data_IF_654133959665
#
_entry.id   IF_654133959665
#
_cell.length_a   1.000
_cell.length_b   1.000
_cell.length_c   1.000
_cell.angle_alpha   90.00
_cell.angle_beta   90.00
_cell.angle_gamma   90.00
#
_symmetry.space_group_name_H-M   'P 1'
#
loop_
_entity.id
_entity.type
_entity.pdbx_description
1 polymer ?
#
# COMPACT_ATOMS: atom_id res chain seq x y z
N UNK A 1 11.58 10.61 2.00
CA UNK A 1 11.64 9.36 1.22
C UNK A 1 11.67 9.27 -0.15
N UNK A 2 10.96 10.41 -1.15
CA UNK A 2 11.05 10.23 -2.58
C UNK A 2 12.08 10.24 -3.43
N UNK A 3 12.89 10.76 -2.31
CA UNK A 3 14.65 11.37 -2.90
C UNK A 3 15.33 9.99 -2.54
N UNK A 4 14.99 9.12 -2.14
CA UNK A 4 15.79 7.85 -1.54
C UNK A 4 15.22 6.73 -2.44
N UNK A 5 14.67 6.79 -3.35
CA UNK A 5 14.12 5.16 -4.13
C UNK A 5 14.76 6.20 -5.61
N UNK A 6 14.83 5.42 -6.67
CA UNK A 6 15.65 5.24 -7.69
C UNK A 6 14.03 5.43 -9.01
N UNK A 7 13.90 6.09 -9.64
CA UNK A 7 12.89 6.28 -10.42
C UNK A 7 12.93 6.16 -11.67
N UNK A 8 11.41 5.23 -11.60
CA UNK A 8 11.24 4.02 -13.54
C UNK A 8 10.06 4.54 -14.00
N UNK A 9 10.23 5.47 -14.88
CA UNK A 9 9.22 6.57 -15.72
C UNK A 9 8.16 5.59 -16.60
N UNK A 10 8.89 4.18 -16.79
CA UNK A 10 7.79 3.64 -17.19
C UNK A 10 6.71 2.90 -16.64
N UNK A 11 7.29 2.70 -15.01
CA UNK A 11 6.39 2.33 -14.06
C UNK A 11 5.05 3.75 -13.73
N UNK A 12 5.55 4.90 -13.90
CA UNK A 12 5.25 5.66 -13.43
C UNK A 12 3.77 6.05 -14.56
N UNK A 13 4.14 5.94 -15.94
CA UNK A 13 3.20 5.85 -16.64
C UNK A 13 2.54 4.49 -17.39
N UNK A 14 2.74 3.41 -16.32
CA UNK A 14 2.03 2.28 -16.81
C UNK A 14 0.31 2.49 -16.07
N UNK A 15 0.02 3.22 -17.60
CA UNK A 15 -1.74 3.03 -17.39
C UNK A 15 -2.32 2.10 -18.26
N UNK A 16 -3.11 1.12 -17.64
CA UNK A 16 -3.68 -0.20 -18.36
C UNK A 16 -5.19 -0.26 -18.54
N UNK A 17 -5.73 0.27 -19.27
CA UNK A 17 -7.38 -0.02 -19.78
C UNK A 17 -7.57 -1.14 -19.32
N UNK A 18 -9.03 -1.53 -17.97
CA UNK A 18 -9.39 -2.92 -18.03
C UNK A 18 -10.29 -2.77 -18.91
N UNK A 19 -10.35 -3.58 -20.19
CA UNK A 19 -11.63 -4.05 -21.22
C UNK A 19 -12.81 -4.44 -20.61
N UNK A 20 -12.66 -4.95 -19.25
CA UNK A 20 -13.95 -5.13 -18.19
C UNK A 20 -14.93 -4.23 -18.53
N UNK A 21 -16.00 -4.72 -19.10
CA UNK A 21 -17.58 -3.78 -19.06
C UNK A 21 -18.03 -4.16 -17.49
N UNK A 22 -17.49 -2.95 -16.52
CA UNK A 22 -18.30 -2.99 -15.37
C UNK A 22 -19.01 -2.54 -15.18
N UNK A 23 -20.17 -3.29 -14.48
CA UNK A 23 -21.26 -2.69 -14.03
C UNK A 23 -21.21 -2.58 -12.78
N UNK A 24 -21.35 -0.78 -12.33
CA UNK A 24 -21.13 -0.14 -11.24
C UNK A 24 -22.79 0.45 -10.99
N UNK A 25 -23.48 0.28 -10.08
CA UNK A 25 -24.15 0.74 -9.50
C UNK A 25 -23.93 1.88 -8.72
N UNK A 26 -24.07 3.00 -8.53
CA UNK A 26 -24.21 4.05 -7.65
C UNK A 26 -25.31 5.12 -7.25
N UNK A 27 -25.28 5.26 -5.87
CA UNK A 27 -26.68 5.76 -5.55
C UNK A 27 -26.21 7.10 -4.69
N UNK A 28 -27.25 8.33 -3.95
CA UNK A 28 -26.73 9.03 -2.97
C UNK A 28 -27.64 8.47 -2.40
N UNK A 29 -26.63 8.61 -0.49
CA UNK A 29 -27.61 8.57 0.37
C UNK A 29 -27.37 9.69 1.61
N UNK A 30 -28.47 9.86 2.30
CA UNK A 30 -27.67 10.89 3.29
C UNK A 30 -27.92 10.53 4.68
N UNK A 31 -26.46 9.69 5.00
CA UNK A 31 -26.28 9.33 6.73
C UNK A 31 -25.81 10.20 7.52
N UNK A 32 -26.87 9.95 8.66
CA UNK A 32 -26.69 10.83 9.93
C UNK A 32 -25.22 10.32 10.31
N UNK A 33 -24.39 10.96 11.12
CA UNK A 33 -23.45 10.41 11.95
C UNK A 33 -23.74 9.52 13.65
N UNK A 34 -24.89 9.32 13.65
CA UNK A 34 -25.27 8.41 14.75
C UNK A 34 -25.38 7.86 13.77
N UNK A 35 -25.95 7.32 12.21
CA UNK A 35 -26.06 5.69 11.76
C UNK A 35 -24.62 5.35 11.25
N UNK A 36 -23.97 6.13 11.00
CA UNK A 36 -22.68 5.96 10.21
C UNK A 36 -21.46 5.40 11.86
N UNK A 37 -21.74 5.95 12.88
CA UNK A 37 -20.90 5.52 14.10
C UNK A 37 -21.91 4.27 14.59
N UNK A 38 -23.03 3.42 14.80
CA UNK A 38 -23.56 2.69 14.77
C UNK A 38 -23.04 1.49 13.76
N UNK A 39 -23.25 2.19 12.54
CA UNK A 39 -22.56 0.77 11.17
C UNK A 39 -21.14 0.43 11.57
N UNK A 40 -20.10 1.49 11.90
CA UNK A 40 -18.85 1.27 12.82
C UNK A 40 -18.61 0.26 13.72
N UNK A 41 -19.42 0.89 14.96
CA UNK A 41 -19.12 -0.01 16.07
C UNK A 41 -19.93 -1.22 15.76
N UNK A 42 -20.40 -1.96 15.11
CA UNK A 42 -21.49 -2.41 14.70
C UNK A 42 -20.36 -4.02 13.77
N UNK A 43 -19.60 -3.03 12.87
CA UNK A 43 -18.80 -3.39 12.08
C UNK A 43 -19.26 -3.88 10.85
N UNK A 44 -20.72 -3.22 10.39
CA UNK A 44 -21.07 -2.76 9.44
C UNK A 44 -20.43 -1.93 8.49
N UNK A 45 -19.54 -0.87 8.93
CA UNK A 45 -18.90 0.09 8.03
C UNK A 45 -17.46 0.07 8.23
N UNK A 46 -16.51 -0.72 7.38
CA UNK A 46 -15.29 -1.29 7.40
C UNK A 46 -14.54 -0.04 6.91
N UNK A 47 -13.45 0.08 7.55
CA UNK A 47 -12.24 0.84 7.07
C UNK A 47 -11.45 0.08 6.74
N UNK A 48 -10.41 0.65 5.54
CA UNK A 48 -9.46 0.17 4.92
C UNK A 48 -8.24 -0.59 5.70
N UNK A 49 -7.61 -1.54 5.52
CA UNK A 49 -6.45 -1.52 6.20
C UNK A 49 -5.32 -0.49 6.58
N UNK A 50 -5.46 0.44 5.17
CA UNK A 50 -4.57 1.27 5.15
C UNK A 50 -4.93 2.19 6.03
N UNK A 51 -6.01 2.66 6.21
CA UNK A 51 -5.91 3.58 7.18
C UNK A 51 -6.16 3.18 8.57
N UNK A 52 -5.46 2.37 9.20
CA UNK A 52 -5.32 1.98 10.38
C UNK A 52 -5.20 3.11 11.63
N UNK A 53 -4.45 4.37 10.87
CA UNK A 53 -4.34 5.60 12.02
C UNK A 53 -4.91 6.88 11.36
N UNK A 54 -5.72 7.55 12.42
CA UNK A 54 -6.39 8.67 12.03
C UNK A 54 -5.37 10.01 12.20
N UNK A 55 -5.07 10.64 11.29
CA UNK A 55 -4.29 11.17 10.47
C UNK A 55 -4.25 12.97 10.92
N UNK A 56 -5.72 13.37 11.02
CA UNK A 56 -5.71 14.52 11.60
C UNK A 56 -4.99 15.03 12.92
N UNK A 57 -4.92 16.33 12.64
CA UNK A 57 -4.26 16.82 14.33
C UNK A 57 -5.64 17.32 15.26
N UNK A 58 -5.72 17.68 16.34
CA UNK A 58 -6.59 18.29 16.84
C UNK A 58 -7.06 19.55 16.28
N UNK A 59 -6.70 20.35 15.80
CA UNK A 59 -7.19 21.78 15.06
C UNK A 59 -7.84 21.41 14.06
N UNK A 60 -7.32 20.53 12.95
CA UNK A 60 -8.13 19.87 11.74
C UNK A 60 -9.63 19.22 12.35
N UNK A 61 -9.63 18.44 13.35
CA UNK A 61 -10.64 17.87 14.00
C UNK A 61 -11.87 18.66 14.63
N UNK A 62 -10.75 19.58 15.22
CA UNK A 62 -11.78 20.64 16.34
C UNK A 62 -12.83 21.41 14.57
N UNK A 63 -12.04 22.14 14.12
CA UNK A 63 -12.61 22.26 12.51
C UNK A 63 -13.83 22.16 11.96
N UNK A 64 -13.53 20.99 12.21
CA UNK A 64 -14.68 19.76 11.38
C UNK A 64 -16.22 19.76 12.36
N UNK A 65 -15.56 19.45 13.24
CA UNK A 65 -16.80 19.43 14.56
C UNK A 65 -17.39 20.84 14.57
N UNK A 66 -16.87 22.13 14.67
CA UNK A 66 -17.36 23.04 14.09
C UNK A 66 -18.24 23.54 13.41
N UNK A 67 -17.86 23.13 11.87
CA UNK A 67 -18.40 23.32 10.83
C UNK A 67 -19.90 22.32 11.05
N UNK A 68 -19.70 21.26 11.59
CA UNK A 68 -21.18 20.56 11.89
C UNK A 68 -22.08 21.26 12.79
N UNK A 69 -21.19 22.08 13.96
CA UNK A 69 -22.08 22.75 14.76
C UNK A 69 -23.05 23.85 14.47
N UNK A 70 -21.90 24.57 13.24
CA UNK A 70 -22.61 26.26 12.75
C UNK A 70 -23.81 25.41 11.52
N UNK A 71 -23.82 24.47 11.38
CA UNK A 71 -24.51 23.55 10.41
C UNK A 71 -23.90 24.12 8.83
N UNK A 72 -22.63 24.17 8.57
CA UNK A 72 -21.86 24.42 7.49
C UNK A 72 -22.43 22.94 6.01
N UNK A 73 -22.61 22.94 5.48
CA UNK A 73 -21.83 21.79 4.45
C UNK A 73 -20.95 21.21 4.42
N UNK A 74 -20.80 19.91 4.75
CA UNK A 74 -19.84 18.90 4.89
C UNK A 74 -19.16 18.28 2.80
N UNK A 75 -17.72 18.23 2.30
CA UNK A 75 -18.14 17.53 1.67
C UNK A 75 -18.51 15.95 1.70
N UNK A 76 -18.98 15.69 0.55
CA UNK A 76 -19.20 14.03 0.16
C UNK A 76 -18.30 12.94 0.65
N UNK A 77 -18.93 12.23 0.92
CA UNK A 77 -18.13 10.64 1.71
C UNK A 77 -18.51 9.62 0.13
N UNK A 78 -16.99 8.43 0.36
CA UNK A 78 -17.64 7.45 -0.71
C UNK A 78 -17.53 6.49 -0.10
N UNK A 79 -18.96 5.45 0.03
CA UNK A 79 -18.99 3.96 0.30
C UNK A 79 -18.67 3.14 -0.67
N UNK A 80 -18.16 1.71 -0.65
CA UNK A 80 -18.72 0.50 -1.51
C UNK A 80 -18.84 -0.25 -0.49
N UNK A 81 -20.41 -0.62 -1.17
CA UNK A 81 -20.78 -2.22 -0.44
C UNK A 81 -20.10 -3.07 -0.88
N UNK A 82 -19.62 -4.00 -0.16
CA UNK A 82 -18.89 -5.30 -0.02
C UNK A 82 -20.26 -6.40 0.41
N UNK A 83 -19.58 -7.89 -0.04
CA UNK A 83 -20.52 -8.74 0.41
C UNK A 83 -21.02 -8.63 1.90
N UNK A 84 -22.00 -9.46 2.09
CA UNK A 84 -22.61 -9.30 4.05
C UNK A 84 -23.41 -8.26 3.95
N UNK A 85 -23.81 -7.55 3.21
CA UNK A 85 -24.61 -5.78 3.25
C UNK A 85 -23.34 -5.01 3.80
N UNK A 86 -22.67 -5.16 4.40
CA UNK A 86 -21.10 -4.35 4.83
C UNK A 86 -21.15 -3.38 4.15
N UNK A 87 -20.41 -2.02 4.17
CA UNK A 87 -19.85 -0.96 3.23
C UNK A 87 -17.96 -1.04 3.76
N UNK A 88 -17.28 -0.97 2.88
CA UNK A 88 -16.08 -0.13 2.85
C UNK A 88 -15.99 1.58 2.93
N UNK A 89 -15.24 2.10 3.94
CA UNK A 89 -15.07 3.43 3.46
C UNK A 89 -13.97 3.63 2.29
N UNK A 90 -14.69 4.39 1.30
CA UNK A 90 -13.68 4.72 0.16
C UNK A 90 -12.67 5.57 0.77
N UNK A 91 -13.74 7.14 0.66
CA UNK A 91 -13.67 8.46 1.03
C UNK A 91 -13.92 9.00 2.34
N UNK A 92 -13.15 9.63 3.54
CA UNK A 92 -14.04 10.43 4.67
C UNK A 92 -13.89 9.97 5.90
N UNK A 93 -13.29 8.77 5.74
CA UNK A 93 -12.93 8.11 7.06
C UNK A 93 -12.51 9.01 7.94
N UNK A 94 -11.60 10.20 7.99
CA UNK A 94 -11.60 10.84 8.97
C UNK A 94 -12.42 12.03 9.58
N UNK A 95 -12.95 12.19 8.66
CA UNK A 95 -14.49 13.41 8.79
C UNK A 95 -15.62 11.67 9.87
N UNK A 96 -15.88 10.91 9.49
CA UNK A 96 -16.71 10.07 10.11
C UNK A 96 -15.90 9.85 11.81
N UNK A 97 -14.10 9.13 11.59
CA UNK A 97 -13.95 9.33 12.96
C UNK A 97 -13.61 10.54 13.51
N UNK A 98 -13.44 11.58 13.23
CA UNK A 98 -13.52 13.21 14.00
C UNK A 98 -15.02 13.02 14.71
N UNK A 99 -16.03 12.74 14.42
CA UNK A 99 -17.53 12.70 15.09
C UNK A 99 -17.85 11.91 16.02
N UNK A 100 -17.26 10.77 15.23
CA UNK A 100 -16.97 9.02 16.62
C UNK A 100 -15.97 9.43 17.99
N UNK A 101 -14.94 9.96 17.57
CA UNK A 101 -14.13 10.29 18.58
C UNK A 101 -14.88 11.37 19.40
N UNK A 102 -15.94 12.44 18.88
CA UNK A 102 -15.95 13.54 19.64
C UNK A 102 -16.96 12.70 20.75
N UNK A 103 -18.05 12.20 19.90
CA UNK A 103 -19.21 11.49 20.91
C UNK A 103 -18.59 10.71 22.07
N UNK A 104 -17.44 9.73 21.56
CA UNK A 104 -17.27 8.57 22.46
C UNK A 104 -16.38 9.50 23.60
N UNK A 105 -16.24 10.36 23.18
CA UNK A 105 -15.07 11.24 23.88
C UNK A 105 -13.87 10.94 23.92
N UNK A 106 -12.90 10.16 23.52
CA UNK A 106 -11.46 9.93 23.26
C UNK A 106 -11.13 10.11 21.64
N UNK A 107 -9.84 11.20 21.53
CA UNK A 107 -9.43 11.71 20.52
C UNK A 107 -8.04 10.37 20.04
N UNK A 108 -8.85 10.18 18.98
CA UNK A 108 -7.71 9.00 18.20
C UNK A 108 -6.20 9.31 18.30
N UNK A 109 -5.57 10.80 18.25
CA UNK A 109 -4.42 10.94 17.43
C UNK A 109 -3.32 10.70 19.23
N UNK A 110 -4.04 10.94 20.24
CA UNK A 110 -3.20 10.47 21.17
C UNK A 110 -3.72 9.99 23.05
N UNK A 111 -5.50 9.74 22.63
CA UNK A 111 -5.57 9.09 23.47
C UNK A 111 -6.78 9.64 24.81
N UNK A 112 -6.38 10.66 24.40
CA UNK A 112 -6.78 11.80 25.53
C UNK A 112 -8.53 12.55 25.27
N UNK A 113 -9.25 12.85 26.53
CA UNK A 113 -10.24 13.19 26.24
C UNK A 113 -10.16 14.29 24.76
N UNK A 114 -11.36 14.20 23.71
CA UNK A 114 -11.57 15.12 22.85
C UNK A 114 -12.59 16.87 23.71
N UNK A 115 -11.34 17.06 23.18
CA UNK A 115 -12.02 18.76 23.48
C UNK A 115 -11.56 19.59 22.55
N UNK A 116 -12.56 20.59 21.98
CA UNK A 116 -12.14 21.31 21.23
C UNK A 116 -10.88 22.34 21.13
N UNK A 117 -10.49 22.43 19.89
CA UNK A 117 -9.50 23.43 20.26
C UNK A 117 -9.50 24.61 20.84
N UNK A 118 -8.76 25.22 21.45
CA UNK A 118 -9.02 26.66 22.39
C UNK A 118 -8.19 28.44 21.22
N UNK A 119 -8.24 27.25 20.02
CA UNK A 119 -8.19 28.51 19.35
C UNK A 119 -8.88 29.58 18.73
N UNK A 120 -9.13 30.32 18.00
CA UNK A 120 -9.54 31.58 17.37
C UNK A 120 -10.42 31.46 16.41
N UNK A 121 -10.01 29.90 15.50
CA UNK A 121 -10.74 29.42 14.62
C UNK A 121 -11.80 28.54 15.04
N UNK A 122 -11.95 28.20 16.26
CA UNK A 122 -13.44 27.79 16.69
C UNK A 122 -14.40 28.62 17.13
N UNK A 123 -15.62 28.33 17.21
CA UNK A 123 -16.58 29.46 17.74
C UNK A 123 -16.54 29.32 19.28
N UNK A 124 -16.49 30.54 19.58
CA UNK A 124 -16.21 30.95 21.06
C UNK A 124 -16.99 29.91 22.08
N UNK A 125 -18.39 29.84 21.95
CA UNK A 125 -19.31 29.03 22.60
C UNK A 125 -18.72 27.69 22.77
N UNK A 126 -18.19 26.75 22.05
CA UNK A 126 -18.01 25.47 22.64
C UNK A 126 -16.28 25.31 21.94
N UNK A 127 -15.85 26.39 21.96
CA UNK A 127 -13.45 26.51 22.48
C UNK A 127 -13.73 25.41 23.88
N UNK A 128 -12.34 24.52 24.00
CA UNK A 128 -12.37 23.82 25.22
C UNK A 128 -13.23 22.99 25.62
N UNK A 129 -14.20 22.32 25.07
CA UNK A 129 -15.51 22.21 25.62
C UNK A 129 -15.19 20.61 25.03
N UNK A 130 -15.51 19.42 25.70
CA UNK A 130 -15.58 18.08 24.87
C UNK A 130 -17.28 17.83 24.98
N UNK A 131 -17.17 16.70 24.22
CA UNK A 131 -18.71 16.44 23.73
C UNK A 131 -20.05 16.46 24.77
N UNK A 132 -19.56 15.98 26.46
CA UNK A 132 -20.64 15.82 27.57
C UNK A 132 -20.97 17.22 27.84
N UNK A 133 -20.04 18.73 27.82
CA UNK A 133 -19.92 19.75 28.22
C UNK A 133 -20.71 20.80 27.31
N UNK A 134 -21.30 19.85 26.14
CA UNK A 134 -22.27 20.75 25.18
C UNK A 134 -23.40 20.45 25.83
N UNK A 135 -24.33 21.58 25.25
CA UNK A 135 -25.66 21.43 25.69
C UNK A 135 -26.45 20.22 24.50
N UNK A 136 -27.59 20.01 25.40
CA UNK A 136 -28.34 18.91 25.00
C UNK A 136 -28.49 18.84 23.05
N UNK A 137 -29.48 20.27 22.78
CA UNK A 137 -29.28 20.98 21.44
C UNK A 137 -28.10 20.10 20.63
N UNK A 138 -26.89 21.01 20.75
CA UNK A 138 -25.55 20.76 20.26
C UNK A 138 -25.18 18.85 20.27
N UNK A 139 -25.52 18.62 21.14
CA UNK A 139 -25.08 17.16 21.25
C UNK A 139 -26.05 16.40 19.93
N UNK A 140 -27.40 16.69 20.35
CA UNK A 140 -28.60 16.37 19.58
C UNK A 140 -27.81 16.65 17.40
N UNK A 141 -27.57 17.98 17.46
CA UNK A 141 -27.15 18.91 16.43
C UNK A 141 -26.07 17.46 15.67
N UNK A 142 -24.57 17.32 16.17
CA UNK A 142 -23.82 16.81 16.07
C UNK A 142 -24.27 15.24 15.67
N UNK A 143 -25.01 14.78 16.45
CA UNK A 143 -25.24 13.10 16.42
C UNK A 143 -26.24 13.11 14.55
N UNK A 144 -27.51 14.01 14.62
CA UNK A 144 -28.46 14.46 13.46
C UNK A 144 -28.03 15.13 12.31
N UNK A 145 -26.63 15.43 12.38
CA UNK A 145 -26.03 16.33 10.87
C UNK A 145 -26.05 14.99 10.10
N UNK A 146 -27.00 15.01 8.49
CA UNK A 146 -26.38 14.17 7.77
C UNK A 146 -25.11 14.62 6.82
N UNK A 147 -24.32 13.71 6.17
CA UNK A 147 -23.31 13.70 5.17
C UNK A 147 -24.22 12.85 3.88
N UNK A 148 -23.68 13.60 3.01
CA UNK A 148 -24.15 13.37 1.64
C UNK A 148 -23.36 11.84 1.29
N UNK A 149 -23.50 10.46 1.49
CA UNK A 149 -22.80 9.42 0.96
C UNK A 149 -22.69 9.27 -0.46
N UNK A 150 -21.73 8.76 -1.25
CA UNK A 150 -22.26 7.90 -2.52
C UNK A 150 -21.59 6.84 -2.58
N UNK A 151 -23.03 5.79 -2.66
CA UNK A 151 -22.35 4.05 -2.27
C UNK A 151 -22.26 3.81 -3.82
N UNK A 152 -21.43 2.74 -4.06
CA UNK A 152 -21.00 2.10 -5.19
C UNK A 152 -20.86 0.41 -4.55
N UNK A 153 -21.82 -0.02 -5.64
CA UNK A 153 -22.12 -1.72 -5.90
C UNK A 153 -21.08 -2.05 -7.17
N UNK A 154 -20.63 -2.90 -7.47
CA UNK A 154 -20.34 -3.42 -8.25
C UNK A 154 -21.03 -5.01 -8.62
N UNK A 155 -22.02 -4.93 -9.64
CA UNK A 155 -22.92 -5.76 -9.82
C UNK A 155 -22.30 -6.82 -10.54
N UNK A 156 -21.52 -6.59 -11.93
CA UNK A 156 -20.62 -7.58 -12.48
C UNK A 156 -19.03 -6.95 -12.85
N UNK A 157 -18.16 -8.15 -12.63
CA UNK A 157 -18.43 -9.45 -12.16
C UNK A 157 -18.46 -9.24 -10.63
N UNK A 158 -19.22 -9.95 -10.53
CA UNK A 158 -19.81 -10.11 -8.86
C UNK A 158 -18.22 -11.05 -8.05
N UNK A 159 -17.50 -11.74 -8.84
CA UNK A 159 -16.35 -12.42 -8.12
C UNK A 159 -15.17 -11.41 -8.08
N UNK A 160 -14.95 -10.14 -8.36
CA UNK A 160 -14.02 -9.29 -8.69
C UNK A 160 -14.06 -8.02 -8.32
N UNK A 161 -13.18 -7.47 -7.55
CA UNK A 161 -13.49 -5.89 -7.02
C UNK A 161 -12.67 -4.96 -7.56
N UNK A 162 -11.91 -5.62 -8.81
CA UNK A 162 -11.28 -4.54 -10.16
C UNK A 162 -12.22 -3.22 -10.42
N UNK A 163 -13.34 -3.18 -9.79
CA UNK A 163 -13.98 -1.86 -10.03
C UNK A 163 -13.53 -0.71 -9.26
N UNK A 164 -13.50 -1.35 -8.37
CA UNK A 164 -12.97 -0.54 -6.70
C UNK A 164 -11.74 0.07 -7.00
N UNK A 165 -10.92 -0.63 -7.46
CA UNK A 165 -9.29 -0.06 -7.90
C UNK A 165 -9.58 0.55 -8.50
N UNK A 166 -10.14 0.96 -9.72
CA UNK A 166 -10.32 1.91 -10.63
C UNK A 166 -11.39 3.25 -9.79
N UNK A 167 -12.43 3.10 -9.41
CA UNK A 167 -13.11 3.60 -8.62
C UNK A 167 -11.96 5.21 -7.73
N UNK A 168 -11.15 4.47 -6.68
CA UNK A 168 -10.02 4.87 -6.22
C UNK A 168 -9.31 5.54 -6.81
N UNK A 169 -8.49 4.96 -8.37
CA UNK A 169 -7.55 5.94 -9.29
C UNK A 169 -8.09 7.19 -9.70
N UNK A 170 -9.41 6.65 -9.65
CA UNK A 170 -9.91 8.15 -10.02
C UNK A 170 -10.35 9.17 -9.39
N UNK A 171 -11.20 8.97 -8.32
CA UNK A 171 -11.52 9.32 -7.13
C UNK A 171 -10.61 10.05 -6.33
N UNK A 172 -10.07 11.12 -6.54
CA UNK A 172 -8.96 12.33 -6.45
C UNK A 172 -9.79 13.11 -5.14
N UNK A 173 -10.15 12.60 -4.27
CA UNK A 173 -11.01 13.47 -3.37
C UNK A 173 -9.92 13.98 -1.95
N UNK A 174 -9.67 14.82 -1.83
CA UNK A 174 -8.90 15.35 -0.78
C UNK A 174 -7.69 15.86 -1.35
N UNK A 175 -7.24 16.33 -2.85
CA UNK A 175 -5.98 16.50 -3.16
C UNK A 175 -4.49 15.74 -3.00
N UNK A 176 -5.00 14.87 -2.42
CA UNK A 176 -3.53 13.75 -2.70
C UNK A 176 -4.14 12.41 -3.03
N UNK A 177 -3.19 12.05 -4.57
CA UNK A 177 -3.87 10.87 -5.00
C UNK A 177 -2.94 9.61 -4.03
N UNK A 178 -3.86 8.71 -4.38
CA UNK A 178 -3.45 7.69 -3.36
C UNK A 178 -2.25 6.58 -4.63
N UNK A 179 -1.01 6.15 -4.07
CA UNK A 179 -0.33 5.07 -4.77
C UNK A 179 -0.98 4.06 -5.01
N UNK A 180 -0.71 3.60 -6.13
CA UNK A 180 -1.30 1.56 -6.86
C UNK A 180 -1.31 0.95 -5.85
N UNK A 181 -0.18 0.84 -4.88
CA UNK A 181 -0.13 0.10 -3.60
C UNK A 181 -1.25 0.90 -2.04
N UNK A 182 -1.39 1.81 -2.60
CA UNK A 182 -2.15 2.65 -0.91
C UNK A 182 -3.82 2.12 -1.46
N UNK A 183 -3.88 1.91 -2.97
CA UNK A 183 -5.30 1.34 -3.75
C UNK A 183 -5.53 -0.19 -3.18
N UNK A 184 -4.31 -0.75 -3.42
CA UNK A 184 -4.36 -2.47 -3.48
C UNK A 184 -4.83 -2.69 -2.20
N UNK A 185 -4.19 -1.80 -1.00
CA UNK A 185 -4.10 -2.43 0.65
C UNK A 185 -5.69 -2.07 0.82
N UNK A 186 -6.97 -1.36 0.08
CA UNK A 186 -7.84 -1.24 0.47
C UNK A 186 -9.13 -2.06 -0.33
N UNK A 187 -8.44 -2.49 -1.53
CA UNK A 187 -9.40 -3.17 -2.67
C UNK A 187 -8.93 -4.66 -1.92
N UNK A 188 -8.11 -5.14 -2.19
CA UNK A 188 -7.35 -6.56 -2.25
C UNK A 188 -7.04 -6.62 -0.60
N UNK A 189 -8.41 -6.76 0.32
CA UNK A 189 -7.66 -7.17 1.99
C UNK A 189 -8.05 -8.63 1.77
N UNK A 190 -7.01 -8.99 3.10
CA UNK A 190 -7.13 -9.94 3.47
C UNK A 190 -5.56 -11.08 3.71
N UNK A 191 -5.73 -12.30 3.43
CA UNK A 191 -4.54 -12.81 3.97
C UNK A 191 -3.33 -12.54 4.03
N UNK A 192 -2.65 -12.25 2.49
CA UNK A 192 -1.86 -11.83 1.49
C UNK A 192 -1.15 -10.30 1.89
N UNK A 193 -2.62 -9.35 2.51
CA UNK A 193 -2.41 -7.78 2.52
C UNK A 193 -1.90 -7.76 3.68
N UNK A 194 -1.98 -8.59 4.72
CA UNK A 194 -1.76 -8.98 6.14
C UNK A 194 -0.50 -9.59 6.53
N UNK A 195 -0.01 -10.10 5.56
CA UNK A 195 1.32 -10.86 5.75
C UNK A 195 2.07 -9.60 5.20
N UNK A 196 1.75 -8.85 4.03
CA UNK A 196 2.65 -7.78 3.29
C UNK A 196 2.80 -6.86 4.94
N UNK A 197 2.11 -6.67 5.78
CA UNK A 197 2.03 -5.49 6.61
C UNK A 197 3.26 -6.36 7.54
N UNK A 198 2.78 -7.39 7.75
CA UNK A 198 3.99 -7.99 9.16
C UNK A 198 5.58 -8.27 8.24
N UNK A 199 5.25 -8.52 7.30
CA UNK A 199 6.77 -8.59 6.71
C UNK A 199 7.36 -6.90 6.41
N UNK A 200 6.65 -5.99 6.56
CA UNK A 200 6.94 -4.90 6.49
C UNK A 200 7.75 -4.35 7.72
N UNK A 201 7.02 -4.64 8.61
CA UNK A 201 8.09 -4.73 9.88
C UNK A 201 9.41 -5.52 10.74
N UNK A 202 8.94 -6.68 9.46
CA UNK A 202 10.64 -7.50 9.88
C UNK A 202 11.95 -6.68 9.83
N UNK A 203 12.70 -7.15 10.85
CA UNK A 203 14.17 -6.43 11.11
C UNK A 203 15.11 -6.30 10.01
N UNK A 204 15.06 -7.84 9.20
CA UNK A 204 15.75 -8.21 8.06
C UNK A 204 15.15 -6.77 6.83
N UNK A 205 14.18 -7.19 6.68
CA UNK A 205 13.79 -5.76 5.90
C UNK A 205 13.69 -4.23 6.06
N UNK A 206 13.55 -4.31 7.20
CA UNK A 206 13.99 -2.96 7.82
C UNK A 206 15.71 -2.27 7.78
N UNK A 207 16.26 -3.43 7.70
CA UNK A 207 17.69 -3.18 7.58
C UNK A 207 17.98 -2.65 6.13
N UNK A 208 17.44 -3.25 5.38
CA UNK A 208 17.39 -3.68 3.43
C UNK A 208 17.24 -2.49 2.88
N UNK A 209 15.56 -2.24 3.63
CA UNK A 209 15.55 -0.56 3.14
C UNK A 209 15.22 1.05 3.74
N UNK A 210 14.85 0.45 4.53
CA UNK A 210 14.82 1.76 5.76
C UNK A 210 13.96 1.41 6.48
N UNK A 211 14.79 2.18 8.09
CA UNK A 211 14.19 1.96 9.43
C UNK A 211 13.28 2.05 10.10
N UNK A 212 12.52 2.99 8.87
CA UNK A 212 11.25 3.36 9.38
C UNK A 212 10.40 3.25 8.09
N UNK A 213 9.06 2.58 8.22
CA UNK A 213 8.20 2.30 7.42
C UNK A 213 7.29 3.63 6.24
N UNK A 214 7.67 3.32 5.09
CA UNK A 214 7.03 4.23 4.17
C UNK A 214 5.29 4.74 4.65
N UNK A 215 5.41 5.53 4.82
CA UNK A 215 3.67 6.28 4.89
C UNK A 215 2.96 6.28 3.17
N UNK A 216 3.78 6.20 2.02
CA UNK A 216 3.71 5.81 0.95
C UNK A 216 3.29 4.21 0.31
N UNK A 217 3.96 3.53 1.26
CA UNK A 217 3.27 2.17 1.21
C UNK A 217 4.39 1.32 0.00
N UNK A 218 5.56 2.27 -0.07
CA UNK A 218 6.58 1.64 -1.27
C UNK A 218 7.23 0.68 -1.61
N UNK A 219 7.48 0.28 0.06
CA UNK A 219 7.97 -0.70 1.11
C UNK A 219 7.33 -1.76 0.82
N UNK A 220 6.12 -2.06 0.93
CA UNK A 220 4.98 -3.00 0.88
C UNK A 220 5.32 -3.58 -0.63
N UNK A 221 4.93 -2.14 -1.78
CA UNK A 221 4.85 -2.74 -2.89
C UNK A 221 6.12 -3.81 -3.31
N UNK A 222 6.82 -3.12 -3.22
CA UNK A 222 8.55 -4.02 -2.99
C UNK A 222 8.12 -5.33 -2.36
N UNK A 223 7.49 -5.67 -1.06
CA UNK A 223 7.34 -6.97 -0.87
C UNK A 223 6.68 -7.63 -1.33
N UNK A 224 5.44 -7.14 -1.98
CA UNK A 224 4.68 -7.74 -3.16
C UNK A 224 5.34 -7.72 -4.37
N UNK A 225 6.24 -7.32 -5.00
CA UNK A 225 6.83 -7.33 -6.41
C UNK A 225 7.75 -8.84 -6.22
N UNK A 226 8.73 -8.93 -5.10
CA UNK A 226 9.39 -10.03 -4.58
C UNK A 226 8.69 -11.34 -5.03
N UNK A 227 7.47 -11.48 -4.40
CA UNK A 227 6.64 -12.38 -4.81
C UNK A 227 5.70 -12.75 -6.42
N UNK A 228 5.28 -11.54 -7.12
CA UNK A 228 4.61 -11.45 -8.19
C UNK A 228 5.52 -11.82 -9.17
N UNK A 229 7.02 -11.65 -9.67
CA UNK A 229 8.02 -11.65 -9.98
C UNK A 229 8.84 -12.63 -9.96
N UNK A 230 8.25 -13.52 -9.58
CA UNK A 230 8.92 -15.34 -9.70
C UNK A 230 8.71 -15.73 -10.57
N UNK A 231 9.58 -16.30 -11.25
CA UNK A 231 9.94 -16.92 -12.85
C UNK A 231 8.18 -17.28 -13.03
N UNK A 232 7.62 -18.58 -12.09
CA UNK A 232 6.71 -19.11 -12.91
C UNK A 232 5.35 -17.80 -12.81
N UNK A 233 5.48 -16.89 -11.96
CA UNK A 233 3.82 -16.06 -12.40
C UNK A 233 4.65 -14.86 -13.14
N UNK A 234 5.69 -14.59 -13.75
CA UNK A 234 6.40 -14.00 -14.95
C UNK A 234 6.01 -14.37 -16.03
N UNK A 235 6.32 -16.06 -16.20
CA UNK A 235 5.65 -16.94 -17.09
C UNK A 235 4.49 -17.18 -17.78
N UNK A 236 3.33 -16.70 -16.09
CA UNK A 236 1.86 -17.06 -16.80
C UNK A 236 1.38 -16.20 -17.40
N UNK A 237 1.98 -14.75 -17.72
CA UNK A 237 1.80 -13.78 -18.24
C UNK A 237 1.66 -13.66 -19.79
N UNK A 238 0.16 -13.94 -20.82
CA UNK A 238 0.73 -14.54 -22.48
C UNK A 238 1.16 -13.41 -22.95
N UNK A 239 1.11 -11.70 -22.41
CA UNK A 239 1.72 -11.11 -22.94
C UNK A 239 3.65 -10.43 -23.38
N UNK A 240 4.08 -10.32 -23.94
CA UNK A 240 6.01 -10.05 -23.85
C UNK A 240 5.62 -9.11 -23.11
N UNK A 241 4.92 -7.84 -23.07
CA UNK A 241 5.34 -6.92 -21.84
C UNK A 241 4.47 -6.86 -21.08
N UNK A 242 4.59 -6.92 -19.44
CA UNK A 242 3.61 -6.52 -18.35
C UNK A 242 3.80 -5.19 -18.06
N UNK A 243 1.99 -4.93 -18.19
CA UNK A 243 1.87 -4.05 -16.59
C UNK A 243 1.84 -4.44 -15.52
N UNK A 244 3.12 -3.59 -14.62
CA UNK A 244 3.49 -4.16 -13.64
C UNK A 244 1.97 -3.99 -12.60
N UNK A 245 1.43 -2.84 -12.96
CA UNK A 245 -0.04 -2.24 -11.91
C UNK A 245 -1.01 -3.43 -11.77
N UNK A 246 -1.19 -4.03 -13.30
CA UNK A 246 -2.23 -4.78 -13.31
C UNK A 246 -1.33 -5.99 -13.13
N UNK A 247 -0.30 -6.76 -13.06
CA UNK A 247 0.50 -8.38 -12.57
C UNK A 247 0.32 -7.61 -10.81
N UNK A 248 0.51 -6.94 -10.17
CA UNK A 248 0.44 -6.94 -8.87
C UNK A 248 -1.15 -6.72 -8.68
N UNK A 249 -2.10 -6.05 -9.39
CA UNK A 249 -3.51 -6.43 -8.95
C UNK A 249 -3.97 -7.41 -8.88
N UNK A 250 -3.52 -8.51 -9.87
CA UNK A 250 -4.03 -10.21 -10.09
C UNK A 250 -3.59 -10.89 -9.27
N UNK A 251 -2.04 -10.42 -9.02
CA UNK A 251 -1.41 -11.54 -7.84
C UNK A 251 -2.30 -11.17 -6.34
N UNK A 252 -2.62 -10.07 -6.03
CA UNK A 252 -3.27 -9.86 -4.59
C UNK A 252 -4.75 -10.15 -4.61
N UNK A 253 -5.47 -10.06 -5.47
CA UNK A 253 -6.53 -10.63 -5.97
C UNK A 253 -6.68 -12.34 -6.17
N UNK A 254 -5.99 -13.01 -6.46
CA UNK A 254 -5.74 -14.49 -6.78
C UNK A 254 -5.27 -15.00 -5.32
N UNK A 255 -5.09 -14.46 -4.10
CA UNK A 255 -4.59 -14.42 -2.88
C UNK A 255 -5.21 -13.87 -1.96
N UNK A 256 -6.51 -13.15 -2.02
CA UNK A 256 -7.53 -12.52 -0.73
C UNK A 256 -7.44 -14.14 0.10
N UNK A 257 -8.01 -14.82 0.21
CA UNK A 257 -8.76 -16.21 0.63
C UNK A 257 -6.98 -17.10 0.18
N UNK A 258 -5.81 -16.89 1.14
CA UNK A 258 -4.72 -18.19 1.13
C UNK A 258 -5.04 -18.62 2.53
N UNK A 259 -4.52 -19.87 2.53
CA UNK A 259 -4.32 -20.79 3.53
C UNK A 259 -3.19 -20.78 4.45
N UNK A 260 -3.36 -21.09 5.80
CA UNK A 260 -2.43 -20.40 6.37
C UNK A 260 -0.78 -21.06 6.22
N UNK A 261 -0.92 -22.71 5.59
CA UNK A 261 -0.22 -23.25 5.58
C UNK A 261 0.81 -22.24 4.21
N UNK A 262 0.14 -21.93 3.33
CA UNK A 262 0.48 -20.95 1.79
C UNK A 262 0.93 -19.81 2.54
N UNK A 263 0.48 -19.10 3.44
CA UNK A 263 0.96 -17.68 4.37
C UNK A 263 2.16 -17.91 4.79
N UNK A 264 2.37 -19.17 5.89
CA UNK A 264 3.64 -19.67 6.47
C UNK A 264 4.37 -20.19 5.07
N UNK A 265 4.51 -20.73 4.04
CA UNK A 265 5.69 -21.07 3.23
C UNK A 265 5.65 -19.69 2.90
N UNK A 266 5.03 -18.39 2.34
CA UNK A 266 5.38 -17.39 1.71
C UNK A 266 6.08 -16.78 2.68
N UNK A 267 6.09 -16.24 3.70
CA UNK A 267 6.56 -15.64 5.46
C UNK A 267 8.13 -16.35 5.39
N UNK A 268 8.31 -17.35 5.53
CA UNK A 268 9.43 -18.24 5.37
C UNK A 268 10.35 -17.90 4.06
N UNK A 269 9.84 -18.45 3.17
CA UNK A 269 11.16 -18.10 1.76
C UNK A 269 11.14 -16.48 1.61
N UNK A 270 10.66 -15.23 2.22
CA UNK A 270 10.82 -14.10 2.38
C UNK A 270 12.03 -13.92 3.20
N UNK A 271 11.68 -14.15 4.50
CA UNK A 271 12.62 -13.94 5.85
C UNK A 271 13.71 -14.69 5.49
N UNK A 272 13.77 -16.07 5.00
CA UNK A 272 15.18 -16.65 4.60
C UNK A 272 15.74 -16.08 3.24
N UNK A 273 15.53 -15.61 2.11
CA UNK A 273 16.27 -14.59 1.55
C UNK A 273 16.12 -13.25 1.81
N UNK A 274 15.93 -12.56 2.43
CA UNK A 274 16.07 -11.19 3.42
C UNK A 274 17.03 -11.24 4.34
N UNK A 275 17.05 -12.07 5.00
CA UNK A 275 17.76 -12.46 6.14
C UNK A 275 19.13 -13.19 5.24
N UNK A 276 19.47 -13.78 4.07
CA UNK A 276 20.65 -14.38 3.69
C UNK A 276 21.24 -13.04 3.09
N UNK A 277 20.39 -12.05 2.28
CA UNK A 277 20.88 -10.94 1.77
C UNK A 277 21.37 -9.57 2.61
N UNK A 278 20.53 -9.62 3.83
CA UNK A 278 21.20 -8.84 4.74
C UNK A 278 22.50 -9.48 5.18
N UNK A 279 22.66 -10.57 5.45
CA UNK A 279 24.08 -11.19 5.79
C UNK A 279 25.34 -11.04 4.73
N UNK A 280 24.60 -10.48 3.79
CA UNK A 280 25.94 -11.04 2.66
C UNK A 280 26.26 -9.95 2.07
N UNK A 281 25.71 -8.94 2.02
CA UNK A 281 25.66 -7.26 1.64
C UNK A 281 25.27 -6.05 2.40
N UNK A 282 24.38 -6.65 3.41
CA UNK A 282 23.34 -5.55 4.22
C UNK A 282 22.83 -4.21 3.58
N UNK A 283 23.16 -3.31 4.19
CA UNK A 283 21.96 -2.22 4.15
C UNK A 283 22.39 -1.55 2.02
N UNK A 284 23.48 -1.85 1.75
CA UNK A 284 23.93 -1.63 0.59
C UNK A 284 23.35 -2.47 -0.54
N UNK A 285 23.27 -4.08 -0.27
CA UNK A 285 22.26 -4.93 -1.19
C UNK A 285 21.87 -4.14 -2.37
N UNK A 286 21.03 -3.57 -2.41
CA UNK A 286 20.00 -3.07 -3.30
C UNK A 286 20.08 -1.58 -4.01
N UNK A 287 21.48 -1.06 -3.94
CA UNK A 287 21.64 0.09 -4.34
C UNK A 287 22.73 -0.17 -5.61
N UNK A 288 22.70 1.09 -6.54
CA UNK A 288 23.63 0.81 -7.96
C UNK A 288 25.00 1.65 -7.19
N UNK A 289 25.80 1.71 -8.29
CA UNK A 289 27.05 2.11 -8.57
C UNK A 289 26.87 3.54 -9.35
N UNK A 290 27.93 4.13 -9.02
CA UNK A 290 28.14 5.34 -10.18
C UNK A 290 28.50 5.24 -11.46
N UNK A 291 28.35 5.67 -12.59
CA UNK A 291 28.01 5.69 -13.96
C UNK A 291 29.67 6.00 -14.53
N UNK A 292 29.91 7.45 -13.29
CA UNK A 292 30.66 7.93 -13.32
C UNK A 292 31.93 7.96 -12.67
N UNK A 293 31.93 6.97 -11.70
CA UNK A 293 32.73 6.70 -10.60
C UNK A 293 32.23 5.07 -10.24
N UNK A 294 32.68 4.41 -10.86
CA UNK A 294 32.19 2.86 -10.20
C UNK A 294 32.79 2.21 -9.01
N UNK A 295 33.33 2.84 -8.32
CA UNK A 295 33.42 2.51 -6.87
C UNK A 295 32.99 3.50 -5.93
N UNK A 296 32.00 4.17 -6.18
CA UNK A 296 31.27 4.99 -5.47
C UNK A 296 29.62 4.17 -5.71
N UNK A 297 28.84 3.96 -4.36
CA UNK A 297 27.51 4.17 -4.32
C UNK A 297 26.41 5.02 -4.99
N UNK A 298 25.50 5.07 -5.21
CA UNK A 298 24.51 5.55 -5.39
C UNK A 298 23.61 5.54 -4.10
N UNK A 299 23.39 6.12 -3.17
CA UNK A 299 22.59 6.17 -2.25
C UNK A 299 21.01 6.43 -1.99
N UNK A 300 20.48 5.76 -3.02
CA UNK A 300 19.87 5.45 -3.39
C UNK A 300 18.96 4.28 -3.32
N UNK A 301 17.60 3.33 -3.13
CA UNK A 301 17.21 2.10 -3.24
C UNK A 301 16.58 1.75 -4.84
N UNK A 302 17.32 0.68 -5.43
CA UNK A 302 16.60 0.74 -7.08
C UNK A 302 15.99 -0.54 -7.12
N UNK A 303 14.48 -0.39 -7.87
CA UNK A 303 13.85 -1.22 -8.07
C UNK A 303 13.91 -2.24 -8.77
N UNK A 304 14.90 -2.22 -9.42
CA UNK A 304 15.18 -3.45 -10.69
C UNK A 304 16.38 -4.25 -10.28
N UNK A 305 17.12 -3.49 -9.31
CA UNK A 305 18.30 -4.48 -8.24
C UNK A 305 17.39 -5.16 -7.23
N UNK A 306 16.77 -4.37 -6.72
CA UNK A 306 15.96 -5.40 -5.33
C UNK A 306 14.90 -7.10 -6.41
N UNK A 307 14.56 -6.55 -7.54
CA UNK A 307 13.84 -7.10 -8.04
C UNK A 307 14.41 -8.66 -8.71
N UNK A 308 15.46 -8.16 -9.70
CA UNK A 308 16.66 -9.40 -10.12
C UNK A 308 17.43 -10.13 -8.96
N UNK A 309 18.11 -9.39 -8.26
CA UNK A 309 18.98 -9.67 -6.71
C UNK A 309 17.73 -10.73 -5.89
N UNK A 310 16.68 -10.18 -5.10
CA UNK A 310 15.76 -10.88 -4.23
C UNK A 310 15.08 -12.31 -5.27
N UNK A 311 14.93 -12.17 -6.32
CA UNK A 311 14.29 -13.26 -7.08
C UNK A 311 15.30 -14.80 -7.40
N UNK A 312 16.56 -13.91 -7.61
CA UNK A 312 17.96 -14.74 -7.84
C UNK A 312 18.36 -15.24 -6.86
N UNK A 313 18.16 -14.86 -5.37
CA UNK A 313 18.61 -15.45 -4.08
C UNK A 313 17.59 -16.67 -3.69
N UNK A 314 16.35 -16.12 -4.03
CA UNK A 314 14.99 -16.91 -3.78
C UNK A 314 15.64 -18.46 -4.90
N UNK A 315 15.85 -18.24 -5.83
CA UNK A 315 16.32 -19.33 -6.67
C UNK A 315 17.40 -20.03 -6.16
N UNK A 316 18.49 -19.77 -6.05
CA UNK A 316 19.75 -20.20 -5.21
C UNK A 316 19.62 -20.68 -4.30
N UNK A 317 19.21 -20.14 -3.49
CA UNK A 317 18.82 -21.05 -2.26
C UNK A 317 17.50 -22.05 -2.09
N UNK A 318 16.77 -22.18 -2.91
CA UNK A 318 16.39 -23.35 -3.24
C UNK A 318 16.74 -24.54 -3.87
N UNK A 319 17.81 -23.78 -4.88
CA UNK A 319 18.50 -24.80 -5.63
C UNK A 319 19.80 -25.56 -4.51
N UNK A 320 20.34 -24.45 -3.63
CA UNK A 320 21.32 -24.42 -2.68
C UNK A 320 21.42 -24.32 -1.29
N UNK A 321 20.59 -25.12 -0.74
CA UNK A 321 20.06 -24.43 1.11
C UNK A 321 21.26 -23.80 1.80
N UNK A 322 22.62 -24.07 1.41
CA UNK A 322 23.52 -24.62 2.42
C UNK A 322 24.50 -23.30 1.51
N UNK A 323 24.14 -22.17 0.33
CA UNK A 323 24.40 -21.32 -0.31
C UNK A 323 25.96 -20.90 0.38
N UNK A 324 27.11 -20.06 0.11
CA UNK A 324 28.12 -19.35 1.06
C UNK A 324 28.28 -18.52 -0.46
N UNK A 325 28.27 -17.63 -0.25
CA UNK A 325 28.70 -16.60 -1.53
C UNK A 325 30.49 -15.74 -1.12
N UNK A 326 31.27 -16.47 -2.15
CA UNK A 326 32.65 -16.02 -1.71
C UNK A 326 33.17 -15.09 -2.97
N UNK A 327 33.55 -14.11 -2.11
CA UNK A 327 33.67 -12.86 -2.19
C UNK A 327 32.50 -11.95 -2.83
N UNK A 328 31.44 -11.68 -2.23
CA UNK A 328 29.88 -10.87 -1.87
C UNK A 328 30.68 -9.73 -2.92
N UNK A 329 30.92 -8.88 -2.07
CA UNK A 329 31.20 -7.27 -2.85
C UNK A 329 31.36 -7.21 -3.97
N UNK A 330 32.50 -8.44 -4.75
CA UNK A 330 33.04 -8.32 -5.82
C UNK A 330 32.68 -8.78 -7.25
N UNK A 331 31.80 -10.13 -6.47
CA UNK A 331 30.42 -10.84 -7.54
C UNK A 331 29.49 -9.60 -7.55
N UNK A 332 29.07 -8.79 -6.74
CA UNK A 332 27.70 -7.58 -6.73
C UNK A 332 28.81 -6.63 -7.54
N UNK A 333 29.75 -6.14 -7.41
CA UNK A 333 30.44 -4.92 -8.24
C UNK A 333 30.53 -5.51 -9.84
N UNK A 334 30.66 -6.90 -9.97
CA UNK A 334 30.49 -7.51 -11.49
C UNK A 334 29.50 -7.63 -12.34
N UNK A 335 28.25 -7.83 -11.04
CA UNK A 335 26.79 -7.66 -11.98
C UNK A 335 27.00 -6.33 -12.04
N UNK A 336 27.10 -4.89 -11.46
CA UNK A 336 26.26 -3.89 -11.38
C UNK A 336 27.32 -2.92 -12.32
N UNK A 337 28.39 -3.68 -12.51
CA UNK A 337 29.38 -3.04 -14.01
C UNK A 337 29.14 -3.55 -15.13
N UNK A 338 28.30 -5.00 -15.17
CA UNK A 338 27.33 -5.58 -16.66
C UNK A 338 26.41 -4.66 -17.45
N UNK A 339 27.23 -4.54 -19.20
CA UNK A 339 26.30 -3.82 -19.41
C UNK A 339 24.62 -4.46 -20.09
N UNK A 340 24.70 -5.43 -20.20
CA UNK A 340 23.84 -6.27 -20.40
C UNK A 340 22.56 -6.08 -19.16
N UNK A 341 23.20 -6.46 -17.98
CA UNK A 341 22.46 -5.89 -16.71
C UNK A 341 22.02 -4.58 -16.98
N UNK A 342 22.59 -3.55 -16.81
CA UNK A 342 22.89 -1.95 -16.78
C UNK A 342 21.49 -2.02 -17.69
N UNK A 343 21.28 -2.34 -18.88
CA UNK A 343 20.76 -2.24 -19.59
C UNK A 343 19.36 -2.38 -19.50
N UNK A 344 19.33 -4.00 -19.58
CA UNK A 344 17.61 -4.74 -18.73
C UNK A 344 17.25 -4.07 -17.29
N UNK A 345 17.96 -3.60 -16.44
CA UNK A 345 17.19 -2.67 -15.31
C UNK A 345 17.14 -1.08 -15.70
N UNK A 346 16.98 -0.92 -17.13
CA UNK A 346 16.68 0.61 -17.30
C UNK A 346 16.19 0.90 -18.49
N UNK A 347 16.22 0.07 -19.42
CA UNK A 347 15.04 -0.30 -20.27
C UNK A 347 13.84 -0.93 -20.58
N UNK A 348 12.92 -0.61 -21.36
CA UNK A 348 11.67 -1.77 -21.16
C UNK A 348 11.81 -2.57 -20.06
N UNK A 349 11.58 -2.29 -18.97
CA UNK A 349 12.21 -2.91 -17.88
C UNK A 349 11.05 -3.91 -16.86
N UNK A 350 9.88 -4.09 -17.96
CA UNK A 350 8.54 -4.66 -17.49
C UNK A 350 8.42 -5.69 -19.04
N UNK A 351 9.63 -5.61 -19.73
CA UNK A 351 9.77 -6.50 -21.24
C UNK A 351 9.93 -7.84 -20.20
N UNK A 352 9.40 -9.22 -20.24
CA UNK A 352 9.65 -10.57 -20.15
C UNK A 352 10.91 -10.61 -20.32
N UNK A 353 11.58 -10.40 -21.24
CA UNK A 353 13.48 -10.65 -21.84
C UNK A 353 13.98 -9.84 -20.60
N UNK A 354 13.75 -8.39 -20.66
CA UNK A 354 14.58 -7.75 -20.00
C UNK A 354 14.40 -8.24 -18.08
N UNK A 355 13.12 -9.03 -17.50
CA UNK A 355 12.93 -9.09 -16.68
C UNK A 355 14.02 -10.68 -16.06
N UNK A 356 13.97 -11.63 -17.13
CA UNK A 356 14.36 -13.00 -17.31
C UNK A 356 16.20 -12.80 -17.34
N UNK A 357 16.45 -11.43 -17.96
CA UNK A 357 17.87 -11.28 -18.58
C UNK A 357 18.36 -10.40 -16.81
N UNK A 358 17.89 -10.06 -16.53
CA UNK A 358 18.27 -9.05 -15.54
C UNK A 358 18.25 -10.37 -13.87
N UNK A 359 17.18 -11.01 -13.73
CA UNK A 359 17.54 -12.34 -13.05
C UNK A 359 18.54 -13.16 -13.37
N UNK A 360 18.65 -13.84 -14.72
CA UNK A 360 19.67 -14.39 -14.76
C UNK A 360 21.33 -14.09 -14.28
N UNK A 361 21.41 -12.68 -15.16
CA UNK A 361 22.87 -11.60 -14.81
C UNK A 361 23.10 -12.14 -13.18
N UNK A 362 22.01 -11.69 -12.54
CA UNK A 362 22.31 -12.02 -10.84
C UNK A 362 22.53 -13.00 -10.30
N UNK A 363 21.75 -14.37 -10.90
CA UNK A 363 21.81 -15.80 -10.70
C UNK A 363 23.55 -15.77 -10.92
N UNK A 364 23.88 -15.64 -12.09
CA UNK A 364 25.15 -15.87 -12.80
C UNK A 364 26.33 -15.21 -12.10
N UNK A 365 26.25 -14.06 -11.71
CA UNK A 365 27.52 -13.19 -11.45
C UNK A 365 27.21 -13.67 -9.84
N UNK A 366 26.07 -13.35 -8.93
CA UNK A 366 26.34 -13.29 -7.90
C UNK A 366 26.66 -14.81 -7.01
N UNK A 367 25.82 -16.15 -7.73
CA UNK A 367 25.64 -17.42 -7.32
C UNK A 367 26.56 -18.33 -8.13
N UNK A 368 27.08 -17.95 -9.39
CA UNK A 368 27.46 -19.10 -10.54
C UNK A 368 26.50 -20.00 -11.01
N UNK A 369 25.36 -19.94 -11.06
CA UNK A 369 24.09 -20.27 -11.36
C UNK A 369 23.35 -20.13 -12.34
N UNK A 370 23.17 -21.07 -13.64
CA UNK A 370 22.58 -20.70 -14.80
C UNK A 370 20.92 -20.48 -14.32
N UNK A 371 20.44 -19.71 -15.15
CA UNK A 371 18.58 -19.37 -15.55
C UNK A 371 18.46 -20.80 -16.42
N UNK A 372 17.81 -21.66 -15.61
CA UNK A 372 16.49 -22.56 -16.35
C UNK A 372 15.06 -22.00 -16.25
N UNK A 373 14.49 -22.48 -17.28
CA UNK A 373 13.35 -22.00 -17.33
C UNK A 373 12.32 -23.39 -16.44
#
# INVERSE_FOLDING_TARGET
>A
MKDKIHHIGEEENDFYSNDDLFSISSWGADLSFRELISRYDDDELQKPELQRKYVWDRSEASRFIDSVLLGLPVPSIFLAKTGDEKMLIIDGYQRIMTVHNYVSGIFSGDGKIFRLSRTERINERWRGKAFKELGDVEQRRIRNTTIHAIIFVQEHPAADDTSLYQVFERINTSGRTLLPQEIRNCVYQGALNTLLFELNSEACWRTLFGAAEDARMRDMEYILRFFALQPAEVAAVDRERLSLKKHLNTFMKRRVDLADEEVQHLRNVFLQVMNFIRATWGEVAFHNISRSSPDKLVPKFSPTIFDSISVATAMALSRMPNLVVVDPEGRRRMLLANESYRLACSKETMKKDSIVERISQALHHLYGLRYEQ
#
